data_IF_809205678806
#
_entry.id   IF_809205678806
#
_cell.length_a   1.000
_cell.length_b   1.000
_cell.length_c   1.000
_cell.angle_alpha   90.00
_cell.angle_beta   90.00
_cell.angle_gamma   90.00
#
_symmetry.space_group_name_H-M   'P 1'
#
loop_
_entity.id
_entity.type
_entity.pdbx_description
1 polymer ?
#
# COMPACT_ATOMS: atom_id res chain seq x y z
N UNK A 1 11.36 3.74 -2.71
CA UNK A 1 11.72 4.78 -2.86
C UNK A 1 12.62 4.90 -1.43
N UNK A 2 13.96 5.62 -1.62
CA UNK A 2 15.13 5.96 -1.22
C UNK A 2 14.66 7.31 0.18
N UNK A 3 14.19 8.31 -0.56
CA UNK A 3 14.09 9.25 0.46
C UNK A 3 12.90 9.44 1.36
N UNK A 4 12.94 10.04 2.02
CA UNK A 4 11.76 10.10 3.68
C UNK A 4 10.86 10.31 3.21
N UNK A 5 10.41 11.23 2.47
CA UNK A 5 9.51 12.14 1.73
C UNK A 5 8.85 11.23 0.44
N UNK A 6 8.12 10.44 0.05
CA UNK A 6 7.59 9.80 -0.87
C UNK A 6 8.15 10.31 -2.33
N UNK A 7 8.58 10.15 -3.22
CA UNK A 7 8.97 10.55 -4.65
C UNK A 7 7.53 10.96 -5.91
N UNK A 8 6.10 10.68 -4.88
CA UNK A 8 5.32 11.10 -5.73
C UNK A 8 4.20 9.98 -6.74
N UNK A 9 4.21 8.92 -6.20
CA UNK A 9 3.88 7.59 -6.88
C UNK A 9 2.30 8.07 -6.95
N UNK A 10 1.45 8.53 -6.21
CA UNK A 10 0.00 8.51 -5.69
C UNK A 10 0.11 9.67 -6.47
N UNK A 11 0.61 10.59 -6.34
CA UNK A 11 0.23 11.79 -7.41
C UNK A 11 0.34 11.72 -9.07
N UNK A 12 1.62 10.60 -9.34
CA UNK A 12 1.76 10.47 -11.01
C UNK A 12 0.57 9.68 -11.24
N UNK A 13 -0.01 8.61 -10.22
CA UNK A 13 -0.80 7.88 -10.53
C UNK A 13 -1.69 8.33 -10.67
N UNK A 14 -2.66 9.77 -10.52
CA UNK A 14 -3.21 10.21 -10.26
C UNK A 14 -3.60 11.09 -11.63
N UNK A 15 -2.19 12.12 -11.94
CA UNK A 15 -2.49 12.59 -13.04
C UNK A 15 -2.24 11.99 -14.39
N UNK A 16 -1.81 10.57 -14.16
CA UNK A 16 -1.71 9.91 -15.55
C UNK A 16 -3.63 9.66 -15.62
N UNK A 17 -3.85 9.37 -14.65
CA UNK A 17 -5.39 9.29 -15.24
C UNK A 17 -6.46 10.29 -15.81
N UNK A 18 -5.50 11.25 -15.09
CA UNK A 18 -6.48 13.23 -15.54
C UNK A 18 -6.05 13.33 -17.10
N UNK A 19 -4.53 13.39 -17.32
CA UNK A 19 -4.25 12.86 -18.50
C UNK A 19 -4.43 12.48 -19.61
N UNK A 20 -4.82 10.62 -19.25
CA UNK A 20 -5.51 9.78 -20.30
C UNK A 20 -7.41 10.38 -20.68
N UNK A 21 -7.98 11.04 -19.16
CA UNK A 21 -9.62 11.77 -20.14
C UNK A 21 -9.06 12.83 -20.74
N UNK A 22 -7.99 13.70 -20.27
CA UNK A 22 -7.66 14.80 -21.15
C UNK A 22 -7.72 14.65 -22.69
N UNK A 23 -6.94 13.68 -22.31
CA UNK A 23 -6.67 13.30 -24.51
C UNK A 23 -8.26 12.44 -24.73
N UNK A 24 -8.92 12.31 -24.02
CA UNK A 24 -10.16 11.39 -24.48
C UNK A 24 -10.25 10.08 -24.55
N UNK A 25 -9.52 9.45 -23.47
CA UNK A 25 -9.36 8.09 -22.92
C UNK A 25 -10.41 8.12 -22.18
N UNK A 26 -10.60 6.89 -21.82
CA UNK A 26 -11.50 6.56 -20.07
C UNK A 26 -10.80 6.17 -19.16
N UNK A 27 -10.09 6.81 -18.41
CA UNK A 27 -9.28 6.67 -17.15
C UNK A 27 -10.24 6.16 -15.64
N UNK A 28 -9.52 5.33 -15.33
CA UNK A 28 -10.23 5.54 -13.34
C UNK A 28 -9.10 5.30 -12.92
N UNK A 29 -8.71 5.18 -11.10
CA UNK A 29 -7.61 5.45 -10.46
C UNK A 29 -8.63 4.36 -9.61
N UNK A 30 -7.43 3.16 -8.91
CA UNK A 30 -7.18 2.43 -8.12
C UNK A 30 -6.29 3.09 -6.97
N UNK A 31 -6.52 3.21 -5.80
CA UNK A 31 -5.52 3.78 -5.02
C UNK A 31 -5.80 2.55 -3.44
N UNK A 32 -4.55 2.82 -2.83
CA UNK A 32 -4.76 2.37 -1.17
C UNK A 32 -5.45 3.70 -0.62
N UNK A 33 -6.27 3.25 0.42
CA UNK A 33 -6.58 4.07 1.65
C UNK A 33 -5.37 4.40 2.42
N UNK A 34 -5.20 5.94 3.17
CA UNK A 34 -4.01 5.75 4.11
C UNK A 34 -4.24 5.22 5.11
N UNK A 35 -3.18 5.05 5.82
CA UNK A 35 -3.15 4.79 7.09
C UNK A 35 -3.16 6.25 8.13
N UNK A 36 -3.61 6.44 9.48
CA UNK A 36 -3.53 7.37 10.43
C UNK A 36 -2.07 7.73 11.10
N UNK A 37 -1.12 6.96 10.86
CA UNK A 37 -0.17 7.06 11.56
C UNK A 37 1.10 7.29 10.43
N UNK A 38 1.05 7.39 9.09
CA UNK A 38 1.77 7.77 8.28
C UNK A 38 1.24 9.13 7.75
N UNK A 39 0.14 9.30 7.88
CA UNK A 39 -0.69 10.71 7.40
C UNK A 39 0.00 12.09 8.87
N UNK A 40 0.32 11.42 9.72
CA UNK A 40 0.64 12.06 11.42
C UNK A 40 2.11 12.34 10.58
N UNK A 41 2.61 11.56 10.15
CA UNK A 41 4.49 11.65 10.05
C UNK A 41 4.83 12.21 8.90
N UNK A 42 6.25 11.65 8.25
CA UNK A 42 7.32 12.75 7.35
C UNK A 42 6.22 12.19 5.87
N UNK A 43 5.52 10.98 5.55
CA UNK A 43 4.93 10.68 4.47
C UNK A 43 4.13 11.91 3.93
N UNK A 44 3.05 12.20 5.23
CA UNK A 44 1.79 12.46 4.91
C UNK A 44 1.03 11.35 4.11
N UNK A 45 -0.64 11.89 3.69
CA UNK A 45 -1.43 11.08 3.47
C UNK A 45 -1.17 10.09 1.46
N UNK A 46 -2.33 9.65 1.17
CA UNK A 46 -2.24 9.19 -0.15
C UNK A 46 -3.45 9.60 -1.04
N UNK A 47 -4.00 10.71 -0.86
CA UNK A 47 -4.83 11.55 -1.38
C UNK A 47 -4.13 12.09 -2.46
N UNK A 48 -2.92 11.75 -3.27
CA UNK A 48 -2.41 12.85 -3.90
C UNK A 48 -1.33 14.26 -3.46
N UNK A 49 -1.37 14.91 -4.61
CA UNK A 49 -1.02 16.39 -3.98
C UNK A 49 -1.02 17.24 -5.40
N UNK A 50 -1.04 18.30 -5.28
CA UNK A 50 -1.12 19.79 -5.79
C UNK A 50 -2.67 19.79 -6.60
N UNK A 51 -2.31 19.36 -7.83
CA UNK A 51 -3.57 19.48 -8.73
C UNK A 51 -3.86 18.08 -8.69
N UNK A 52 -3.46 16.88 -8.64
CA UNK A 52 -3.78 15.87 -8.83
C UNK A 52 -3.91 15.13 -7.73
N UNK A 53 -5.30 15.55 -7.24
CA UNK A 53 -5.53 15.03 -6.07
C UNK A 53 -7.23 13.89 -5.83
N UNK A 54 -7.39 13.00 -5.25
CA UNK A 54 -8.58 12.57 -4.99
C UNK A 54 -9.69 13.56 -3.78
N UNK A 55 -10.62 13.18 -3.89
CA UNK A 55 -11.34 14.32 -2.78
C UNK A 55 -12.27 13.40 -2.55
N UNK A 56 -12.57 13.83 -0.83
CA UNK A 56 -12.62 14.76 -0.37
C UNK A 56 -11.00 13.99 0.79
N UNK A 57 -10.29 14.83 0.13
CA UNK A 57 -8.55 14.65 0.81
C UNK A 57 -8.39 14.84 2.43
N UNK A 58 -9.02 15.32 3.12
CA UNK A 58 -8.69 15.64 4.55
C UNK A 58 -9.75 14.40 5.16
N UNK A 59 -10.64 14.06 4.62
CA UNK A 59 -11.83 12.69 5.24
C UNK A 59 -10.82 11.25 4.23
N UNK A 60 -9.96 11.50 3.45
CA UNK A 60 -9.60 10.24 2.94
C UNK A 60 -8.44 9.90 4.15
N UNK A 61 -7.69 11.10 4.39
CA UNK A 61 -5.98 11.23 5.12
C UNK A 61 -6.37 10.60 6.77
N UNK A 62 -8.07 10.86 7.00
CA UNK A 62 -8.25 10.44 8.39
C UNK A 62 -8.98 9.44 8.45
N UNK A 63 -10.08 9.53 8.71
CA UNK A 63 -11.06 8.19 9.16
C UNK A 63 -12.31 7.89 7.61
N UNK A 64 -12.04 8.88 6.95
CA UNK A 64 -12.99 8.54 5.91
C UNK A 64 -14.46 7.46 5.94
N UNK A 65 -14.19 6.15 5.81
CA UNK A 65 -15.44 5.74 5.59
C UNK A 65 -15.49 4.81 6.92
N UNK A 66 -14.18 4.71 7.48
CA UNK A 66 -14.44 3.56 9.15
C UNK A 66 -13.49 2.47 8.26
N UNK A 67 -12.96 2.47 7.35
CA UNK A 67 -12.51 0.54 6.80
C UNK A 67 -11.62 0.60 7.52
N UNK A 68 -10.54 1.11 8.16
CA UNK A 68 -9.40 0.95 8.86
C UNK A 68 -9.61 0.82 10.40
N UNK A 69 -10.74 1.50 11.08
CA UNK A 69 -11.16 1.08 12.15
C UNK A 69 -12.09 -0.08 11.99
N UNK A 70 -12.70 -0.74 11.08
CA UNK A 70 -13.30 -2.03 11.23
C UNK A 70 -12.43 -3.02 11.18
N UNK A 71 -11.18 -2.65 10.53
CA UNK A 71 -9.95 -3.70 10.62
C UNK A 71 -9.43 -3.57 11.53
N UNK A 72 -8.96 -2.45 12.81
CA UNK A 72 -8.70 -2.70 14.13
C UNK A 72 -9.35 -3.38 14.71
N UNK A 73 -11.04 -3.15 14.38
CA UNK A 73 -11.96 -3.67 15.68
C UNK A 73 -11.83 -4.89 15.13
N UNK A 74 -12.09 -5.37 14.10
CA UNK A 74 -12.46 -6.73 13.47
C UNK A 74 -11.05 -7.89 14.69
N UNK A 75 -9.52 -6.96 14.40
CA UNK A 75 -8.06 -7.59 14.77
C UNK A 75 -8.23 -7.67 16.57
N UNK A 76 -8.67 -6.55 16.94
CA UNK A 76 -8.81 -6.63 18.79
C UNK A 76 -9.71 -7.70 18.96
N UNK A 77 -10.93 -7.72 18.43
CA UNK A 77 -11.88 -8.54 18.76
C UNK A 77 -11.32 -10.11 18.62
N UNK A 78 -10.84 -10.35 17.46
CA UNK A 78 -9.92 -12.03 17.83
C UNK A 78 -9.22 -11.65 18.71
N UNK A 79 -8.25 -10.63 19.23
CA UNK A 79 -7.42 -10.88 20.52
C UNK A 79 -8.16 -10.91 21.75
N UNK A 80 -9.46 -10.07 21.90
CA UNK A 80 -10.10 -10.03 23.47
C UNK A 80 -10.82 -11.89 23.02
N UNK A 81 -11.47 -12.06 22.50
CA UNK A 81 -11.80 -13.51 22.10
C UNK A 81 -10.50 -14.66 22.73
N UNK A 82 -9.44 -14.75 22.01
CA UNK A 82 -8.29 -15.67 22.33
C UNK A 82 -7.52 -15.33 23.96
N UNK A 83 -7.67 -14.33 23.67
CA UNK A 83 -7.47 -13.72 25.85
C UNK A 83 -8.37 -14.69 26.85
N UNK A 84 -10.14 -14.35 26.12
CA UNK A 84 -11.15 -15.30 26.76
C UNK A 84 -10.94 -16.87 27.00
N UNK A 85 -10.78 -17.60 25.87
CA UNK A 85 -10.34 -18.70 25.37
C UNK A 85 -9.06 -19.00 26.44
N UNK A 86 -8.07 -18.74 26.50
CA UNK A 86 -7.12 -18.57 27.26
C UNK A 86 -7.02 -18.65 28.82
N UNK A 87 -7.90 -17.75 28.98
CA UNK A 87 -8.24 -17.54 30.65
C UNK A 87 -9.44 -18.78 31.14
N UNK A 88 -10.38 -19.20 30.30
CA UNK A 88 -11.02 -20.40 30.04
C UNK A 88 -10.67 -21.51 30.25
N UNK A 89 -9.59 -22.18 29.36
CA UNK A 89 -8.54 -22.93 29.59
C UNK A 89 -7.50 -23.14 30.67
N UNK A 90 -7.64 -22.31 31.39
CA UNK A 90 -5.66 -21.91 32.23
C UNK A 90 -5.58 -22.99 32.84
N UNK A 91 -6.49 -24.07 32.87
CA UNK A 91 -6.54 -25.13 34.16
C UNK A 91 -7.16 -26.22 32.90
N UNK A 92 -6.89 -26.20 32.18
CA UNK A 92 -7.61 -27.37 31.86
C UNK A 92 -5.98 -28.05 30.14
N UNK A 93 -5.93 -28.99 29.47
CA UNK A 93 -5.43 -29.25 28.60
C UNK A 93 -5.39 -28.71 27.74
N UNK A 94 -6.25 -28.10 26.99
CA UNK A 94 -7.01 -27.76 25.98
C UNK A 94 -5.89 -26.00 25.89
N UNK A 95 -4.93 -25.86 26.63
CA UNK A 95 -4.59 -24.99 26.90
C UNK A 95 -3.77 -24.05 25.15
N UNK A 96 -3.20 -23.19 24.84
CA UNK A 96 -1.64 -22.80 23.68
C UNK A 96 -0.62 -22.57 24.24
N UNK A 97 -0.07 -23.49 24.07
CA UNK A 97 1.88 -23.30 24.33
C UNK A 97 2.58 -21.96 23.99
N UNK A 98 2.12 -21.70 22.61
CA UNK A 98 2.22 -20.29 21.80
C UNK A 98 1.02 -19.57 21.40
N UNK A 99 1.43 -18.61 21.33
CA UNK A 99 -0.01 -17.47 21.07
C UNK A 99 1.17 -16.94 19.78
N UNK A 100 0.60 -16.62 18.26
CA UNK A 100 1.25 -15.52 17.81
C UNK A 100 0.19 -14.54 17.07
N UNK A 101 -0.38 -14.29 17.58
CA UNK A 101 -1.41 -13.29 17.14
C UNK A 101 -1.11 -11.78 18.17
N UNK A 102 -1.08 -10.90 17.79
CA UNK A 102 -0.86 -9.67 18.81
C UNK A 102 -2.33 -9.19 18.81
N UNK A 103 -2.06 -7.55 19.37
CA UNK A 103 -2.94 -6.45 18.91
C UNK A 103 -2.66 -5.62 18.02
N UNK A 104 -3.57 -4.58 17.19
CA UNK A 104 -3.43 -3.65 16.34
C UNK A 104 -3.30 -2.43 17.02
N UNK A 105 -2.92 -0.97 16.01
CA UNK A 105 -3.40 0.56 16.51
C UNK A 105 -2.94 1.24 15.20
N UNK A 106 -3.81 1.74 14.76
CA UNK A 106 -3.56 2.86 13.65
C UNK A 106 -2.82 3.97 14.22
N UNK A 107 -1.57 4.07 14.86
CA UNK A 107 -0.74 4.54 15.04
C UNK A 107 0.74 4.14 15.00
N UNK A 108 1.78 5.03 14.99
CA UNK A 108 3.03 4.03 15.10
C UNK A 108 3.68 4.72 16.15
N UNK A 109 3.84 3.68 17.40
CA UNK A 109 3.82 3.48 18.60
C UNK A 109 4.79 2.74 19.23
N UNK A 110 6.29 2.80 19.49
CA UNK A 110 7.13 2.37 19.57
C UNK A 110 7.23 1.53 21.40
N UNK A 111 6.38 2.15 22.11
CA UNK A 111 6.77 1.76 23.23
C UNK A 111 5.25 0.65 23.73
N UNK A 112 4.62 0.33 22.62
CA UNK A 112 3.21 -0.75 22.71
C UNK A 112 4.28 -1.91 21.71
N UNK A 113 5.60 -1.82 20.95
CA UNK A 113 5.78 -3.01 20.66
C UNK A 113 6.20 -4.33 21.47
N UNK A 114 6.26 -4.27 21.97
CA UNK A 114 6.31 -5.30 23.82
C UNK A 114 5.61 -4.91 25.01
N UNK A 115 4.87 -5.08 25.10
CA UNK A 115 3.96 -5.33 26.43
C UNK A 115 3.59 -6.33 27.22
N UNK A 116 3.40 -6.73 28.96
CA UNK A 116 2.56 -7.28 29.20
C UNK A 116 1.26 -7.20 29.42
N UNK A 117 0.51 -8.20 28.99
CA UNK A 117 -1.39 -8.01 29.08
C UNK A 117 -1.78 -8.60 30.26
N UNK A 118 -3.17 -8.62 30.88
CA UNK A 118 -3.17 -9.78 32.08
C UNK A 118 -3.06 -9.18 33.23
N UNK A 119 -2.29 -8.07 33.40
CA UNK A 119 -1.86 -7.65 35.09
C UNK A 119 -3.14 -7.40 35.69
N UNK A 120 -2.81 -7.07 37.07
CA UNK A 120 -3.90 -6.56 38.47
C UNK A 120 -5.16 -8.08 38.69
N UNK A 121 -4.39 -8.85 38.65
CA UNK A 121 -5.37 -9.97 39.02
C UNK A 121 -5.86 -11.40 38.35
N UNK A 122 -6.12 -11.79 38.92
CA UNK A 122 -6.84 -13.12 38.34
C UNK A 122 -8.05 -12.78 37.25
N UNK A 123 -8.46 -12.16 38.16
CA UNK A 123 -9.94 -11.33 37.23
C UNK A 123 -9.95 -9.97 35.85
N UNK A 124 -8.45 -10.22 35.65
CA UNK A 124 -8.26 -9.35 34.21
C UNK A 124 -7.63 -10.41 33.51
N UNK A 125 -7.35 -11.71 33.38
CA UNK A 125 -7.10 -12.29 32.57
C UNK A 125 -5.56 -13.23 33.20
N UNK A 126 -4.88 -13.77 31.80
CA UNK A 126 -3.73 -14.32 32.63
C UNK A 126 -2.66 -13.65 31.80
N UNK A 127 -1.32 -13.30 33.03
CA UNK A 127 -0.42 -12.52 32.21
C UNK A 127 0.75 -12.78 31.22
N UNK A 128 0.43 -12.33 30.08
CA UNK A 128 0.99 -12.57 28.65
C UNK A 128 1.90 -11.50 27.92
N UNK A 129 3.15 -11.63 27.82
CA UNK A 129 3.76 -10.76 26.64
C UNK A 129 3.14 -10.76 25.71
N UNK A 130 3.10 -10.11 24.77
CA UNK A 130 2.02 -9.20 23.51
C UNK A 130 2.36 -8.19 22.98
N UNK A 131 2.21 -7.22 22.08
CA UNK A 131 2.31 -5.89 21.65
C UNK A 131 1.48 -5.61 20.84
N UNK A 132 1.39 -4.70 20.16
CA UNK A 132 0.66 -3.55 19.12
C UNK A 132 1.87 -3.88 17.86
N UNK A 133 0.93 -4.09 17.13
CA UNK A 133 1.29 -3.78 15.35
C UNK A 133 0.54 -2.47 14.52
N UNK A 134 0.70 -1.98 13.34
CA UNK A 134 0.14 -0.72 13.06
C UNK A 134 -0.87 -1.53 12.13
N UNK A 135 -2.31 -1.07 12.67
CA UNK A 135 -3.53 -1.71 11.46
C UNK A 135 -3.23 -1.91 10.42
N UNK A 136 -2.22 -1.35 9.22
CA UNK A 136 -1.54 -1.76 7.95
C UNK A 136 -1.24 -3.07 7.95
N UNK A 137 -0.51 -3.58 8.99
CA UNK A 137 0.28 -4.29 9.31
C UNK A 137 -0.72 -6.16 9.38
N UNK A 138 -1.50 -5.48 9.84
CA UNK A 138 -2.95 -6.81 10.22
C UNK A 138 -2.93 -7.51 9.23
N UNK A 139 -2.70 -9.18 9.31
CA UNK A 139 -3.32 -10.16 8.18
C UNK A 139 -4.83 -9.94 8.04
N UNK A 140 -5.70 -9.17 8.83
CA UNK A 140 -7.13 -8.69 8.07
C UNK A 140 -7.09 -8.05 7.43
N UNK A 141 -6.32 -7.08 7.02
CA UNK A 141 -5.88 -5.77 6.18
C UNK A 141 -5.28 -6.65 4.96
N UNK A 142 -4.82 -7.23 5.04
CA UNK A 142 -3.97 -8.04 3.82
C UNK A 142 -5.42 -8.95 3.21
N UNK A 143 -5.70 -9.78 4.03
CA UNK A 143 -7.27 -10.78 3.58
C UNK A 143 -8.37 -10.11 2.97
N UNK A 144 -8.67 -8.62 3.57
CA UNK A 144 -9.81 -7.74 2.88
C UNK A 144 -9.69 -7.00 1.60
N UNK A 145 -7.98 -7.14 1.61
CA UNK A 145 -7.79 -6.71 0.44
C UNK A 145 -7.11 -7.62 -1.11
N UNK A 146 -7.23 -8.89 -0.71
CA UNK A 146 -7.01 -10.36 -1.48
C UNK A 146 -8.55 -11.04 -1.74
N UNK A 147 -9.35 -10.51 -0.68
CA UNK A 147 -10.88 -11.20 -0.66
C UNK A 147 -11.45 -10.65 -2.12
N UNK A 148 -12.76 -12.03 -2.56
CA UNK A 148 -13.10 -11.41 -3.84
C UNK A 148 -14.66 -11.53 -3.71
N UNK A 149 -15.01 -11.52 -2.56
CA UNK A 149 -16.45 -11.52 -1.51
C UNK A 149 -16.63 -11.93 -0.12
N UNK A 150 -17.88 -11.94 -0.01
CA UNK A 150 -17.86 -12.35 1.59
C UNK A 150 -17.84 -13.25 2.06
N UNK A 151 -18.35 -14.66 1.35
CA UNK A 151 -18.04 -15.99 1.70
C UNK A 151 -16.40 -16.16 1.65
N UNK A 152 -15.51 -15.55 0.65
CA UNK A 152 -13.55 -15.95 0.45
C UNK A 152 -13.78 -15.00 1.95
N UNK A 153 -14.21 -13.86 1.93
CA UNK A 153 -13.39 -13.12 3.33
C UNK A 153 -13.96 -13.97 4.59
N UNK A 154 -14.80 -14.19 4.88
CA UNK A 154 -14.97 -15.49 5.95
C UNK A 154 -14.29 -16.35 6.16
N UNK A 155 -13.88 -17.19 5.17
CA UNK A 155 -12.94 -18.16 4.69
C UNK A 155 -11.97 -18.17 4.84
N UNK A 156 -11.24 -16.92 4.69
CA UNK A 156 -10.15 -16.51 4.84
C UNK A 156 -9.49 -16.04 6.35
N UNK A 157 -10.46 -15.60 7.05
CA UNK A 157 -10.32 -14.80 8.41
C UNK A 157 -10.63 -16.16 9.13
N UNK A 158 -11.37 -17.07 8.85
CA UNK A 158 -11.34 -18.44 9.46
C UNK A 158 -10.25 -19.26 9.49
N UNK A 159 -9.35 -19.15 8.49
CA UNK A 159 -7.68 -19.77 8.85
C UNK A 159 -6.83 -19.12 9.20
N UNK A 160 -6.66 -17.82 9.61
CA UNK A 160 -5.70 -17.26 10.22
C UNK A 160 -5.34 -17.74 11.93
N UNK A 161 -3.92 -18.25 11.90
CA UNK A 161 -3.24 -18.64 12.61
C UNK A 161 -3.02 -18.06 14.07
N UNK A 162 -3.92 -18.25 14.52
CA UNK A 162 -3.35 -17.60 16.29
C UNK A 162 -2.84 -18.20 17.01
N UNK A 163 -2.27 -19.59 16.95
CA UNK A 163 -1.16 -19.98 17.84
C UNK A 163 -1.05 -21.39 17.67
N UNK A 164 -0.31 -22.38 18.81
CA UNK A 164 -0.42 -23.63 18.58
C UNK A 164 -0.83 -24.15 19.87
N UNK A 165 -1.44 -25.71 20.11
CA UNK A 165 -2.20 -25.94 21.15
C UNK A 165 -0.59 -26.76 21.89
N UNK A 166 -1.00 -27.45 23.12
CA UNK A 166 0.25 -28.48 24.00
C UNK A 166 0.80 -29.48 23.08
N UNK A 167 -0.30 -29.70 22.10
CA UNK A 167 0.56 -30.77 21.11
C UNK A 167 0.67 -30.98 19.40
N UNK A 168 1.21 -29.36 19.52
CA UNK A 168 1.42 -28.76 18.29
C UNK A 168 1.03 -28.71 17.43
N UNK A 169 -0.86 -28.14 17.39
CA UNK A 169 -1.53 -28.50 16.66
C UNK A 169 -1.59 -26.75 16.34
N UNK A 170 -2.04 -26.37 14.99
CA UNK A 170 -2.69 -25.41 14.41
C UNK A 170 -3.84 -24.61 15.19
N UNK A 171 -3.74 -23.61 15.62
CA UNK A 171 -5.54 -23.23 16.60
C UNK A 171 -5.45 -22.22 15.69
N UNK A 172 -6.79 -21.87 15.07
CA UNK A 172 -7.07 -21.10 14.32
C UNK A 172 -8.29 -20.40 14.44
N UNK A 173 -8.60 -18.75 13.95
CA UNK A 173 -10.01 -18.48 14.28
C UNK A 173 -11.49 -19.69 14.12
N UNK A 174 -11.21 -20.25 13.38
CA UNK A 174 -12.08 -21.37 12.95
C UNK A 174 -12.22 -22.22 14.29
N UNK A 175 -11.25 -22.50 14.94
CA UNK A 175 -11.16 -23.47 15.86
C UNK A 175 -12.00 -22.14 17.33
N UNK A 176 -11.60 -21.08 17.26
CA UNK A 176 -12.14 -20.18 18.52
C UNK A 176 -13.41 -19.99 18.23
N UNK A 177 -13.89 -20.48 17.02
CA UNK A 177 -15.64 -20.54 16.77
C UNK A 177 -15.85 -19.13 15.94
N UNK A 178 -15.67 -18.40 15.96
CA UNK A 178 -15.69 -15.91 16.23
C UNK A 178 -15.77 -15.92 14.39
N UNK A 179 -15.44 -16.94 13.40
CA UNK A 179 -14.94 -16.38 11.90
C UNK A 179 -16.27 -15.44 11.65
N UNK A 180 -17.41 -16.22 12.23
CA UNK A 180 -19.08 -15.04 11.34
C UNK A 180 -19.06 -13.99 11.59
N UNK A 181 -18.39 -13.78 13.38
CA UNK A 181 -18.64 -12.50 13.77
C UNK A 181 -17.85 -11.16 13.64
N UNK A 182 -16.59 -11.90 13.20
CA UNK A 182 -15.72 -11.18 12.63
C UNK A 182 -15.48 -10.63 11.04
N UNK A 183 -16.19 -11.53 10.18
CA UNK A 183 -16.64 -11.36 8.91
C UNK A 183 -17.91 -10.02 8.72
N UNK A 184 -18.98 -10.53 9.87
CA UNK A 184 -19.94 -9.37 9.88
C UNK A 184 -18.93 -8.04 10.37
N UNK A 185 -18.12 -7.65 11.59
CA UNK A 185 -17.83 -6.10 11.63
C UNK A 185 -17.07 -5.77 10.37
N UNK A 186 -16.84 -6.72 9.02
CA UNK A 186 -15.97 -6.22 8.41
C UNK A 186 -16.49 -5.68 6.45
N UNK A 187 -18.73 -6.52 6.85
CA UNK A 187 -19.32 -6.46 5.95
C UNK A 187 -19.32 -4.97 4.73
N UNK A 188 -19.18 -3.64 5.62
CA UNK A 188 -18.87 -2.79 4.78
C UNK A 188 -17.88 -2.43 4.83
N UNK A 189 -16.59 -2.56 5.09
CA UNK A 189 -15.24 -2.21 4.93
C UNK A 189 -15.19 -3.26 3.62
N UNK A 190 -15.56 -4.36 3.18
CA UNK A 190 -15.18 -4.91 1.79
C UNK A 190 -15.76 -4.18 0.74
N UNK A 191 -16.33 -2.82 1.01
CA UNK A 191 -16.97 -2.17 -0.61
C UNK A 191 -16.34 -0.97 -0.44
N UNK A 192 -15.21 -1.27 -2.02
CA UNK A 192 -14.53 -0.25 -2.42
C UNK A 192 -15.43 1.01 -2.38
N UNK A 193 -14.61 2.00 -2.01
CA UNK A 193 -15.19 3.41 -1.51
C UNK A 193 -14.63 4.25 -3.08
N UNK A 194 -15.68 4.88 -3.66
CA UNK A 194 -15.90 5.45 -5.20
C UNK A 194 -15.77 6.82 -4.77
N UNK A 195 -14.33 7.68 -5.08
CA UNK A 195 -15.05 9.02 -4.58
C UNK A 195 -14.27 9.24 -6.20
N UNK A 196 -13.71 10.96 -6.49
CA UNK A 196 -13.47 11.44 -7.55
C UNK A 196 -12.21 12.36 -7.71
N UNK A 197 -11.63 12.67 -8.18
CA UNK A 197 -10.06 13.87 -8.47
C UNK A 197 -10.81 14.69 -8.54
N UNK A 198 -9.79 15.97 -8.13
CA UNK A 198 -10.14 17.23 -8.77
C UNK A 198 -10.51 17.55 -10.32
N UNK A 199 -10.44 16.85 -11.36
CA UNK A 199 -10.59 17.06 -12.06
C UNK A 199 -11.82 15.84 -12.51
N UNK A 200 -13.04 15.59 -12.14
CA UNK A 200 -14.09 14.25 -12.09
C UNK A 200 -13.51 13.64 -12.49
N UNK A 201 -12.51 13.07 -12.67
CA UNK A 201 -11.80 11.13 -12.93
C UNK A 201 -12.62 10.48 -12.03
N UNK A 202 -13.22 9.45 -11.87
CA UNK A 202 -13.49 8.59 -11.13
C UNK A 202 -12.45 7.81 -9.96
N UNK A 203 -12.20 8.05 -8.77
CA UNK A 203 -11.31 6.66 -7.99
C UNK A 203 -12.21 6.01 -7.48
N UNK A 204 -11.53 4.68 -7.04
CA UNK A 204 -11.97 3.68 -6.01
C UNK A 204 -10.44 3.90 -5.07
N UNK A 205 -10.79 3.96 -3.59
CA UNK A 205 -10.01 4.23 -2.76
C UNK A 205 -10.81 2.89 -2.26
N UNK A 206 -9.09 1.96 -1.50
CA UNK A 206 -9.96 1.02 -0.56
C UNK A 206 -8.69 -0.07 -0.49
N UNK A 207 -8.33 -0.52 1.18
CA UNK A 207 -7.67 -1.38 1.72
C UNK A 207 -6.42 -0.16 1.61
N UNK A 208 -5.38 -0.68 2.63
CA UNK A 208 -4.17 0.26 3.03
C UNK A 208 -3.00 -0.91 3.01
N UNK A 209 -2.93 -2.35 2.78
CA UNK A 209 -1.63 -2.76 3.24
C UNK A 209 -0.47 -2.72 3.06
N UNK A 210 0.76 -2.96 4.18
CA UNK A 210 2.24 -2.40 3.80
C UNK A 210 2.66 -3.34 3.07
N UNK A 211 3.81 -2.40 1.97
CA UNK A 211 4.20 -3.24 0.49
C UNK A 211 5.55 -4.06 1.94
N UNK A 212 6.01 -3.74 2.66
CA UNK A 212 6.85 -4.22 3.76
C UNK A 212 6.68 -5.48 4.71
N UNK A 213 5.39 -5.65 4.55
CA UNK A 213 4.80 -6.52 5.43
C UNK A 213 3.75 -7.63 4.55
N UNK A 214 3.07 -7.00 3.75
CA UNK A 214 2.07 -7.42 3.04
C UNK A 214 2.41 -6.97 1.46
N UNK A 215 0.93 -7.27 0.50
CA UNK A 215 1.46 -6.90 -0.61
C UNK A 215 1.36 -5.61 -1.21
N UNK A 216 0.63 -4.77 -0.66
CA UNK A 216 0.88 -3.39 -0.40
C UNK A 216 0.73 -2.09 -1.59
N UNK A 217 -0.71 -2.97 -2.21
CA UNK A 217 -1.48 -2.89 -2.69
C UNK A 217 -2.72 -1.99 -2.73
N UNK A 218 -3.94 -1.86 -3.23
CA UNK A 218 -5.12 -1.82 -3.12
C UNK A 218 -5.78 -3.25 -3.52
N UNK A 219 -7.51 -2.83 -2.99
CA UNK A 219 -7.98 -3.94 -2.84
C UNK A 219 -8.10 -5.01 -4.44
N UNK A 220 -7.88 -6.25 -4.66
CA UNK A 220 -8.91 -6.93 -5.86
C UNK A 220 -10.27 -6.30 -6.60
N UNK A 221 -11.30 -6.38 -5.61
CA UNK A 221 -12.45 -5.67 -5.88
C UNK A 221 -12.39 -3.68 -6.41
N UNK A 222 -11.19 -3.28 -5.68
CA UNK A 222 -11.47 -1.51 -6.25
C UNK A 222 -10.82 -1.83 -7.77
N UNK A 223 -9.68 -3.05 -7.82
CA UNK A 223 -9.06 -2.97 -9.22
C UNK A 223 -10.50 -3.76 -10.45
N UNK A 224 -10.68 -4.67 -10.28
CA UNK A 224 -12.14 -5.04 -10.53
C UNK A 224 -13.26 -4.35 -11.05
N UNK A 225 -13.06 -3.49 -10.10
CA UNK A 225 -14.84 -2.43 -10.23
C UNK A 225 -14.15 -1.73 -11.06
N UNK A 226 -12.98 -1.26 -10.82
CA UNK A 226 -11.95 0.14 -11.72
C UNK A 226 -12.36 -0.26 -13.26
N UNK A 227 -11.97 -1.70 -13.62
CA UNK A 227 -11.51 -2.32 -14.84
C UNK A 227 -13.30 -2.57 -15.57
N UNK A 228 -14.10 -2.36 -14.60
CA UNK A 228 -15.49 -2.52 -15.48
C UNK A 228 -15.96 -0.88 -15.36
N UNK A 229 -15.71 -0.05 -15.21
CA UNK A 229 -15.72 1.09 -15.72
C UNK A 229 -15.10 2.02 -16.68
N UNK A 230 -13.60 1.37 -16.80
CA UNK A 230 -12.69 2.59 -17.33
C UNK A 230 -11.98 1.41 -17.84
N UNK A 231 -11.51 1.96 -19.30
CA UNK A 231 -10.96 1.83 -20.53
C UNK A 231 -9.56 1.07 -20.14
N UNK A 232 -8.86 2.25 -19.28
CA UNK A 232 -7.72 2.03 -18.40
C UNK A 232 -7.81 2.33 -17.08
N UNK A 233 -7.30 1.52 -16.06
CA UNK A 233 -7.25 1.58 -14.93
C UNK A 233 -5.64 2.01 -14.61
N UNK A 234 -5.26 2.77 -13.74
CA UNK A 234 -4.17 3.55 -13.31
C UNK A 234 -4.28 2.58 -11.63
N UNK A 235 -3.39 1.67 -11.34
CA UNK A 235 -3.03 1.45 -9.74
C UNK A 235 -1.43 1.81 -9.53
N UNK A 236 -1.00 1.86 -8.32
CA UNK A 236 0.52 1.20 -8.16
C UNK A 236 0.70 0.73 -7.03
N UNK A 237 1.43 0.54 -6.40
CA UNK A 237 2.69 -0.47 -5.73
C UNK A 237 3.34 0.65 -4.87
N UNK A 238 3.31 -0.59 -3.85
CA UNK A 238 3.75 0.76 -2.74
C UNK A 238 5.61 0.19 -2.72
N UNK A 239 6.32 1.19 -2.16
CA UNK A 239 7.30 1.04 -1.90
C UNK A 239 8.69 1.00 -3.57
N UNK A 240 9.38 0.44 -3.88
CA UNK A 240 10.26 0.16 -5.03
C UNK A 240 9.72 -0.64 -6.08
N UNK A 241 10.12 -0.62 -7.05
CA UNK A 241 9.90 -2.24 -7.54
C UNK A 241 10.64 -3.45 -7.73
N UNK A 242 11.29 -3.55 -7.08
CA UNK A 242 11.93 -4.52 -6.09
C UNK A 242 11.51 -5.27 -4.92
N UNK A 243 10.30 -4.33 -4.62
CA UNK A 243 9.46 -5.06 -3.25
C UNK A 243 8.04 -4.84 -3.64
N UNK A 244 7.65 -3.55 -3.79
CA UNK A 244 5.75 -3.52 -4.25
C UNK A 244 5.20 -4.22 -5.16
N UNK A 245 6.36 -3.48 -6.66
CA UNK A 245 6.00 -3.93 -7.72
C UNK A 245 5.99 -5.92 -7.84
N UNK A 246 7.10 -6.18 -7.35
CA UNK A 246 6.91 -7.69 -7.27
C UNK A 246 5.99 -8.12 -6.78
N UNK A 247 5.59 -8.40 -5.48
CA UNK A 247 4.50 -8.60 -4.60
C UNK A 247 3.27 -8.28 -5.45
N UNK A 248 2.94 -6.88 -6.17
CA UNK A 248 1.56 -6.34 -6.93
C UNK A 248 1.42 -7.84 -8.19
N UNK A 249 2.82 -8.23 -8.84
CA UNK A 249 2.59 -9.29 -9.93
C UNK A 249 2.42 -10.75 -9.31
N UNK A 250 2.98 -10.79 -8.01
CA UNK A 250 3.67 -12.42 -7.78
C UNK A 250 2.21 -12.90 -6.62
N UNK A 251 1.42 -11.75 -6.19
CA UNK A 251 0.37 -12.10 -5.29
C UNK A 251 -0.47 -11.47 -5.70
N UNK A 252 -0.65 -10.02 -6.07
CA UNK A 252 -2.18 -9.77 -6.54
C UNK A 252 -2.79 -10.20 -7.77
N UNK A 253 -1.60 -9.96 -8.85
CA UNK A 253 -1.88 -10.26 -9.90
C UNK A 253 -2.26 -11.73 -10.52
N UNK A 254 -1.64 -12.60 -9.81
CA UNK A 254 -1.86 -14.08 -9.77
C UNK A 254 -3.26 -14.43 -9.22
N UNK A 255 -3.57 -14.19 -7.87
CA UNK A 255 -4.88 -14.30 -7.09
C UNK A 255 -6.12 -13.67 -7.81
N UNK A 256 -5.43 -12.80 -8.58
CA UNK A 256 -6.72 -12.12 -9.31
C UNK A 256 -7.07 -11.78 -10.72
N UNK A 257 -5.95 -12.68 -11.30
CA UNK A 257 -6.19 -12.68 -12.74
C UNK A 257 -5.84 -11.49 -13.41
N UNK A 258 -5.25 -10.69 -13.13
CA UNK A 258 -4.71 -9.35 -13.43
C UNK A 258 -3.60 -9.68 -14.63
N UNK A 259 -3.35 -8.68 -15.93
CA UNK A 259 -2.65 -8.74 -16.33
C UNK A 259 -2.28 -7.46 -17.02
N UNK A 260 -1.57 -6.66 -16.13
CA UNK A 260 -1.13 -5.33 -16.69
C UNK A 260 -0.19 -5.29 -17.88
N UNK A 261 -0.64 -4.18 -18.62
CA UNK A 261 0.21 -4.16 -19.96
C UNK A 261 1.46 -3.02 -20.10
N UNK A 262 1.28 -2.17 -18.85
CA UNK A 262 2.48 -1.04 -19.06
C UNK A 262 3.05 -1.02 -17.26
N UNK A 263 3.96 -0.75 -17.49
CA UNK A 263 4.94 -0.22 -15.73
C UNK A 263 5.24 1.33 -16.04
N UNK A 264 5.12 1.96 -15.40
CA UNK A 264 5.26 3.36 -14.92
C UNK A 264 6.05 3.57 -14.08
N UNK A 265 7.58 4.01 -14.27
CA UNK A 265 8.62 4.25 -12.94
C UNK A 265 8.85 5.70 -12.84
N UNK A 266 8.38 5.79 -11.80
CA UNK A 266 8.29 7.12 -11.19
C UNK A 266 10.05 7.41 -11.02
N UNK A 267 10.88 8.08 -11.13
CA UNK A 267 12.15 8.67 -10.75
C UNK A 267 12.16 10.11 -10.31
N UNK A 268 13.01 10.52 -9.72
CA UNK A 268 13.30 12.08 -9.31
C UNK A 268 14.93 11.79 -9.25
N UNK A 269 15.67 13.29 -9.34
CA UNK A 269 16.89 13.73 -9.64
C UNK A 269 17.31 13.49 -7.87
N UNK A 270 16.68 14.03 -7.03
CA UNK A 270 16.99 13.36 -5.24
C UNK A 270 17.04 11.79 -5.17
N UNK A 271 16.37 11.29 -5.59
CA UNK A 271 16.03 9.88 -5.44
C UNK A 271 17.47 8.85 -6.29
N UNK A 272 17.88 9.56 -7.09
CA UNK A 272 19.30 8.31 -7.93
C UNK A 272 20.29 9.06 -7.14
N UNK A 273 20.19 10.43 -7.06
CA UNK A 273 21.27 10.94 -6.22
C UNK A 273 21.65 9.98 -4.94
N UNK A 274 20.68 9.83 -4.14
CA UNK A 274 20.56 9.33 -2.93
C UNK A 274 21.05 7.93 -3.30
N UNK A 275 20.50 7.37 -4.53
CA UNK A 275 21.25 6.31 -4.33
C UNK A 275 22.56 5.66 -5.57
N UNK A 276 23.06 6.83 -5.74
CA UNK A 276 24.56 6.90 -6.30
C UNK A 276 25.67 7.76 -5.06
N UNK A 277 24.85 7.45 -4.02
CA UNK A 277 25.68 7.97 -2.57
C UNK A 277 25.85 8.93 -1.92
N UNK A 278 25.00 10.11 -2.81
CA UNK A 278 25.03 11.76 -2.39
C UNK A 278 24.34 11.84 -1.13
N UNK A 279 24.77 12.18 -0.20
CA UNK A 279 24.04 12.51 1.39
C UNK A 279 23.71 12.74 1.28
N UNK A 280 22.46 12.52 2.17
CA UNK A 280 21.29 13.20 1.83
C UNK A 280 20.86 14.68 2.16
N UNK A 281 21.66 15.36 3.12
CA UNK A 281 21.51 16.99 3.11
C UNK A 281 21.62 17.72 1.76
N UNK A 282 22.86 17.05 0.61
CA UNK A 282 22.87 17.69 -0.18
C UNK A 282 22.49 16.78 -1.90
N UNK A 283 21.43 15.95 -1.29
CA UNK A 283 20.63 15.78 -2.83
C UNK A 283 19.75 16.52 -3.59
N UNK A 284 19.59 18.05 -3.07
CA UNK A 284 19.41 19.00 -3.78
C UNK A 284 20.00 19.99 -4.36
N UNK A 285 21.58 19.32 -4.31
CA UNK A 285 22.60 20.21 -5.37
C UNK A 285 22.66 19.45 -6.54
N UNK A 286 23.13 20.16 -7.27
CA UNK A 286 23.11 19.37 -8.53
C UNK A 286 24.29 18.70 -8.33
N UNK A 287 24.14 17.59 -9.01
CA UNK A 287 25.57 16.36 -8.73
C UNK A 287 25.46 15.45 -9.70
N UNK A 288 25.62 15.61 -10.97
CA UNK A 288 25.46 14.94 -12.37
C UNK A 288 26.38 13.38 -12.11
N UNK A 289 27.37 12.92 -11.39
CA UNK A 289 28.83 12.00 -11.41
C UNK A 289 27.17 11.19 -9.84
N UNK A 290 27.02 11.82 -8.68
CA UNK A 290 25.92 11.04 -8.26
C UNK A 290 24.98 10.29 -8.90
N UNK A 291 24.01 11.27 -9.88
CA UNK A 291 23.31 10.77 -10.78
C UNK A 291 23.39 9.47 -11.35
N UNK A 292 24.68 9.60 -12.28
CA UNK A 292 24.97 8.46 -13.18
C UNK A 292 25.26 7.11 -12.31
N UNK A 293 26.30 7.52 -11.25
CA UNK A 293 26.12 6.26 -10.15
C UNK A 293 24.61 5.55 -9.82
N UNK A 294 23.93 6.59 -9.66
CA UNK A 294 22.48 6.09 -9.43
C UNK A 294 21.44 5.05 -10.17
N UNK A 295 22.19 5.18 -11.43
CA UNK A 295 21.28 5.16 -12.66
C UNK A 295 21.53 3.40 -12.78
N UNK A 296 22.32 2.89 -12.07
CA UNK A 296 22.31 1.49 -11.98
C UNK A 296 20.83 0.44 -10.92
N UNK A 297 20.49 1.38 -10.21
CA UNK A 297 19.39 1.21 -9.60
C UNK A 297 18.18 0.92 -10.30
N UNK A 298 17.86 2.19 -11.05
CA UNK A 298 17.13 2.52 -11.94
C UNK A 298 17.11 1.20 -12.72
N UNK A 299 18.07 1.14 -13.81
CA UNK A 299 18.23 -0.34 -14.49
C UNK A 299 18.08 -1.26 -14.15
N UNK A 300 18.47 -1.58 -13.01
CA UNK A 300 17.75 -2.56 -11.82
C UNK A 300 15.89 -2.94 -11.84
N UNK A 301 15.49 -2.05 -11.75
CA UNK A 301 14.25 -1.86 -11.73
C UNK A 301 13.37 -1.91 -13.00
N UNK A 302 13.91 -1.18 -14.31
CA UNK A 302 13.60 -1.75 -15.60
C UNK A 302 13.57 -2.68 -16.12
N UNK A 303 14.78 -4.21 -15.66
CA UNK A 303 15.08 -5.23 -16.11
C UNK A 303 14.23 -5.66 -15.53
N UNK A 304 13.84 -5.63 -14.33
CA UNK A 304 12.78 -6.42 -13.22
C UNK A 304 11.13 -6.16 -13.70
N UNK A 305 11.49 -5.45 -14.48
CA UNK A 305 9.75 -4.93 -14.97
C UNK A 305 9.77 -5.92 -16.39
N UNK A 306 10.87 -5.23 -17.12
CA UNK A 306 10.61 -6.29 -18.32
C UNK A 306 10.86 -7.70 -18.32
N UNK A 307 11.07 -8.20 -16.87
CA UNK A 307 11.53 -9.50 -16.66
C UNK A 307 9.91 -10.29 -16.06
N UNK A 308 8.90 -9.15 -15.65
CA UNK A 308 7.31 -9.61 -15.73
C UNK A 308 6.74 -9.93 -16.90
N UNK A 309 7.50 -9.29 -18.18
CA UNK A 309 6.53 -9.17 -19.31
C UNK A 309 6.08 -7.38 -19.87
N UNK A 310 6.39 -6.69 -19.28
CA UNK A 310 6.06 -5.53 -19.45
C UNK A 310 6.70 -4.72 -19.48
N UNK A 311 6.07 -3.36 -20.62
CA UNK A 311 6.27 -2.55 -21.04
C UNK A 311 6.97 -1.93 -19.85
N UNK A 312 7.80 -0.55 -20.18
CA UNK A 312 8.15 0.35 -18.91
C UNK A 312 8.63 1.22 -19.73
N UNK A 313 7.82 2.32 -19.18
CA UNK A 313 8.07 4.01 -19.17
C UNK A 313 8.49 4.17 -18.15
N UNK A 314 10.23 5.29 -17.99
CA UNK A 314 10.20 6.22 -16.84
C UNK A 314 9.69 7.79 -17.05
N UNK A 315 9.41 8.21 -15.88
CA UNK A 315 8.32 9.25 -15.48
C UNK A 315 9.28 10.25 -15.13
N UNK A 316 10.11 11.42 -15.04
CA UNK A 316 10.65 11.87 -14.18
C UNK A 316 9.74 13.09 -13.46
N UNK A 317 9.36 13.16 -12.02
CA UNK A 317 8.52 13.77 -11.05
C UNK A 317 9.92 15.36 -11.04
N UNK A 318 10.03 16.26 -11.19
CA UNK A 318 10.80 17.35 -11.13
C UNK A 318 10.35 18.04 -9.58
N UNK A 319 11.38 18.74 -8.98
CA UNK A 319 11.11 19.45 -7.82
C UNK A 319 12.31 20.56 -8.66
N UNK A 320 11.57 21.86 -7.91
CA UNK A 320 12.09 22.93 -8.18
C UNK A 320 13.79 23.25 -8.12
N UNK A 321 14.08 22.43 -7.65
CA UNK A 321 16.23 22.08 -7.38
C UNK A 321 16.49 21.23 -8.59
N UNK A 322 15.64 20.74 -9.06
CA UNK A 322 16.39 20.20 -10.57
C UNK A 322 16.26 20.63 -11.65
N UNK A 323 17.89 20.92 -11.88
CA UNK A 323 18.36 21.39 -13.31
C UNK A 323 17.96 20.79 -14.58
N UNK A 324 17.94 21.72 -15.70
CA UNK A 324 17.42 20.78 -17.26
C UNK A 324 18.66 19.88 -17.88
N UNK A 325 19.95 20.18 -16.98
CA UNK A 325 21.12 19.15 -17.15
C UNK A 325 20.93 17.90 -16.82
N UNK A 326 19.89 17.96 -15.34
CA UNK A 326 20.17 16.44 -14.66
C UNK A 326 18.51 16.04 -15.12
N UNK A 327 17.89 16.98 -15.67
CA UNK A 327 16.34 16.29 -16.80
C UNK A 327 17.40 15.72 -17.71
N UNK A 328 17.86 16.22 -19.12
CA UNK A 328 18.97 15.69 -20.07
C UNK A 328 19.55 14.73 -20.04
N UNK A 329 20.20 14.60 -18.72
CA UNK A 329 21.22 13.43 -18.13
C UNK A 329 20.02 11.76 -18.16
N UNK A 330 19.19 12.20 -17.46
CA UNK A 330 18.13 10.77 -17.24
C UNK A 330 17.33 10.37 -18.57
N UNK A 331 17.01 11.84 -19.40
CA UNK A 331 16.28 11.49 -20.93
C UNK A 331 17.33 10.87 -22.26
N UNK A 332 18.61 10.99 -21.74
CA UNK A 332 19.86 10.30 -22.56
C UNK A 332 19.65 8.97 -22.14
N UNK A 333 19.90 8.68 -21.00
CA UNK A 333 20.48 7.24 -20.29
C UNK A 333 18.84 6.59 -20.63
N UNK A 334 17.85 6.95 -20.49
CA UNK A 334 16.52 6.49 -20.67
C UNK A 334 16.54 6.06 -22.69
N UNK A 335 17.13 6.54 -23.33
CA UNK A 335 16.97 6.69 -24.52
C UNK A 335 18.21 5.43 -25.00
N UNK A 336 19.56 5.32 -24.67
CA UNK A 336 19.90 4.20 -24.25
C UNK A 336 19.86 3.15 -24.05
N UNK A 337 18.95 2.84 -22.77
CA UNK A 337 18.48 1.61 -22.24
C UNK A 337 17.45 1.03 -23.15
N UNK A 338 16.80 1.48 -24.22
CA UNK A 338 15.58 1.30 -24.69
C UNK A 338 14.45 1.31 -24.03
N UNK A 339 14.10 2.14 -23.20
CA UNK A 339 12.44 2.66 -22.23
C UNK A 339 12.06 4.19 -22.68
N UNK A 340 10.76 4.03 -22.95
CA UNK A 340 10.48 5.18 -22.89
C UNK A 340 10.75 6.08 -21.47
N UNK A 341 10.77 7.77 -22.00
CA UNK A 341 10.87 9.03 -20.91
C UNK A 341 9.82 10.14 -21.15
N UNK A 342 9.40 10.16 -20.39
CA UNK A 342 8.69 11.78 -20.09
C UNK A 342 8.97 12.32 -18.75
N UNK A 343 9.04 13.54 -19.12
CA UNK A 343 8.72 14.84 -18.00
C UNK A 343 7.40 14.64 -17.67
N UNK A 344 6.99 14.84 -16.24
CA UNK A 344 5.74 15.38 -15.95
C UNK A 344 5.51 16.41 -14.77
N UNK A 345 4.96 17.19 -14.59
CA UNK A 345 4.11 18.09 -14.33
C UNK A 345 2.82 18.04 -13.40
N UNK A 346 2.24 17.02 -13.24
CA UNK A 346 0.86 16.51 -12.83
C UNK A 346 0.79 17.58 -11.60
N UNK A 347 1.61 17.80 -10.26
CA UNK A 347 1.61 18.25 -9.75
C UNK A 347 0.75 19.70 -9.26
N UNK A 348 1.65 20.46 -10.58
CA UNK A 348 1.32 21.78 -11.34
C UNK A 348 0.58 22.15 -11.51
N UNK A 349 -0.13 21.34 -12.67
CA UNK A 349 -0.79 21.06 -13.30
C UNK A 349 -1.44 19.89 -13.78
N UNK A 350 -1.92 19.00 -13.35
CA UNK A 350 -3.41 18.00 -13.00
C UNK A 350 -2.99 17.39 -14.55
N UNK A 351 -4.47 17.29 -15.34
CA UNK A 351 -4.26 16.77 -16.04
C UNK A 351 -3.49 17.46 -17.62
N UNK A 352 -3.34 18.33 -17.36
CA UNK A 352 -2.44 18.93 -18.74
C UNK A 352 -0.66 18.47 -18.44
N UNK A 353 -0.43 18.28 -17.00
CA UNK A 353 0.91 18.32 -16.94
C UNK A 353 1.05 15.85 -17.04
N UNK A 354 -0.06 15.52 -16.91
CA UNK A 354 0.28 14.58 -17.53
C UNK A 354 0.02 13.72 -18.88
N UNK A 355 -0.86 14.77 -19.56
CA UNK A 355 -1.33 14.51 -21.13
C UNK A 355 0.03 14.43 -21.99
N UNK A 356 1.30 14.36 -22.09
CA UNK A 356 2.45 14.37 -22.73
C UNK A 356 2.78 12.34 -22.09
N UNK A 357 2.52 12.22 -20.99
CA UNK A 357 2.62 10.94 -20.54
C UNK A 357 1.64 10.03 -20.78
N UNK A 358 0.53 10.46 -20.69
CA UNK A 358 -0.84 9.33 -21.46
C UNK A 358 -1.24 9.59 -22.97
N UNK A 359 0.08 10.30 -23.84
CA UNK A 359 0.23 9.91 -25.16
C UNK A 359 1.03 8.80 -25.24
N UNK A 360 2.31 8.37 -24.64
CA UNK A 360 3.20 7.17 -24.84
C UNK A 360 2.51 5.74 -24.22
#
# INVERSE_FOLDING_TARGET
TPTKAGIGKTTVSIGLALGLNKIGKKAVVALREPSLGPCFGMKGGAAGGGYSQVLPMENINLHFTGDFHAVTSAHNMITALLDNYIYQTRNTCEGLKEIKWKRVLDVNDRSLRNIVSGLGGSANGVPTETGFDITPASEIMAILCLATDIEDLKRRIGNILLGYTNDDKPFTVNDLGVAGAITVLLKDALLPNLVQTTENTAAFVHGGPFANIAHGCNSVLATKMALTYGDYVITEAGFGADLGAEKFFDIKCRKAGLTPKLTVIVATAQSLKLHGGVPENKIKEQNIEGMKNGFENLDKHVENMKRFGQEVIVTFNRYASDTDEEIALVAEHCREIGVGFCMNNVFAAGGEGGAELAKL
#
